data_IF_071378611674
#
_entry.id   IF_071378611674
#
_cell.length_a   1.000
_cell.length_b   1.000
_cell.length_c   1.000
_cell.angle_alpha   90.00
_cell.angle_beta   90.00
_cell.angle_gamma   90.00
#
_symmetry.space_group_name_H-M   'P 1'
#
loop_
_entity.id
_entity.type
_entity.pdbx_description
1 polymer ?
#
# COMPACT_ATOMS: atom_id res chain seq x y z
N UNK A 1 -8.97 -26.56 -1.06
CA UNK A 1 -9.65 -25.02 -0.46
C UNK A 1 -9.07 -24.12 -1.38
N UNK A 2 -10.50 -23.50 -1.75
CA UNK A 2 -10.43 -22.25 -2.21
C UNK A 2 -10.25 -21.41 -1.41
N UNK A 3 -9.00 -20.41 -1.62
CA UNK A 3 -8.45 -18.95 -0.89
C UNK A 3 -9.42 -18.56 -1.66
N UNK A 4 -10.19 -17.83 -0.35
CA UNK A 4 -11.56 -16.89 -0.31
C UNK A 4 -10.60 -15.32 -1.07
N UNK A 5 -10.62 -15.28 -1.82
CA UNK A 5 -9.75 -14.12 -3.18
C UNK A 5 -10.27 -12.97 -2.58
N UNK A 6 -12.30 -12.58 -1.71
CA UNK A 6 -12.45 -11.38 -1.67
C UNK A 6 -11.43 -10.75 0.28
N UNK A 7 -11.48 -12.19 0.45
CA UNK A 7 -11.03 -11.74 1.55
C UNK A 7 -9.33 -11.22 1.69
N UNK A 8 -8.65 -11.38 0.96
CA UNK A 8 -7.41 -11.34 0.51
C UNK A 8 -7.36 -9.76 0.34
N UNK A 9 -7.96 -9.92 -0.70
CA UNK A 9 -8.24 -8.02 -1.37
C UNK A 9 -8.45 -7.83 -0.12
N UNK A 10 -9.55 -7.61 0.76
CA UNK A 10 -10.23 -6.54 1.94
C UNK A 10 -8.87 -6.84 2.76
N UNK A 11 -8.15 -7.80 3.05
CA UNK A 11 -6.92 -7.57 3.84
C UNK A 11 -5.86 -6.55 3.45
N UNK A 12 -5.46 -6.73 1.98
CA UNK A 12 -4.93 -5.88 1.62
C UNK A 12 -4.86 -4.11 1.07
N UNK A 13 -6.11 -4.46 1.24
CA UNK A 13 -6.96 -3.21 1.15
C UNK A 13 -7.16 -2.32 2.59
N UNK A 14 -7.14 -3.31 3.81
CA UNK A 14 -6.74 -2.59 5.15
C UNK A 14 -5.00 -2.55 5.55
N UNK A 15 -4.45 -3.10 4.63
CA UNK A 15 -2.95 -2.97 4.54
C UNK A 15 -2.42 -3.55 5.87
N UNK A 16 -3.74 -4.55 5.88
CA UNK A 16 -3.09 -5.92 6.81
C UNK A 16 -2.38 -7.10 6.36
N UNK A 17 -1.52 -7.83 7.17
CA UNK A 17 0.17 -8.21 7.13
C UNK A 17 -0.82 -9.67 6.62
N UNK A 18 -0.97 -9.40 5.01
CA UNK A 18 -1.53 -10.93 4.55
C UNK A 18 0.36 -11.83 4.52
N UNK A 19 0.51 -13.16 4.88
CA UNK A 19 1.01 -14.16 4.67
C UNK A 19 0.79 -14.90 3.75
N UNK A 20 1.91 -14.90 1.97
CA UNK A 20 1.71 -15.49 0.90
C UNK A 20 2.56 -15.65 0.32
N UNK A 21 3.02 -16.88 -0.02
CA UNK A 21 3.90 -17.02 -1.32
C UNK A 21 3.65 -17.34 -2.58
N UNK A 22 2.71 -16.63 -2.57
CA UNK A 22 1.73 -16.57 -4.30
C UNK A 22 2.05 -15.49 -4.92
N UNK A 23 3.34 -15.47 -5.82
CA UNK A 23 3.94 -14.28 -6.43
C UNK A 23 2.34 -13.36 -6.74
N UNK A 24 1.17 -13.15 -7.50
CA UNK A 24 0.09 -12.69 -7.14
C UNK A 24 0.19 -11.36 -6.01
N UNK A 25 -0.21 -12.36 -4.97
CA UNK A 25 -0.36 -11.25 -3.69
C UNK A 25 1.09 -10.96 -3.74
N UNK A 26 2.40 -11.22 -3.30
CA UNK A 26 3.38 -10.30 -3.58
C UNK A 26 3.74 -9.09 -3.94
N UNK A 27 3.21 -9.72 -5.48
CA UNK A 27 3.25 -8.12 -6.39
C UNK A 27 2.56 -6.72 -5.79
N UNK A 28 1.44 -7.33 -5.30
CA UNK A 28 -0.03 -6.36 -4.96
C UNK A 28 0.77 -5.54 -4.11
N UNK A 29 1.49 -6.82 -3.09
CA UNK A 29 1.97 -6.28 -1.80
C UNK A 29 3.55 -4.97 -2.08
N UNK A 30 4.03 -5.55 -3.00
CA UNK A 30 4.77 -4.42 -3.70
C UNK A 30 4.57 -3.22 -3.93
N UNK A 31 3.02 -3.33 -5.00
CA UNK A 31 2.76 -1.75 -5.47
C UNK A 31 1.61 -1.20 -4.61
N UNK A 32 1.10 -1.93 -3.38
CA UNK A 32 0.86 -0.93 -2.33
C UNK A 32 1.22 -0.17 -1.49
N UNK A 33 3.10 -0.69 -1.33
CA UNK A 33 4.26 -0.12 -0.52
C UNK A 33 4.81 0.97 -1.11
N UNK A 34 4.87 0.81 -2.78
CA UNK A 34 4.99 1.89 -3.51
C UNK A 34 4.33 2.75 -3.50
N UNK A 35 3.23 2.69 -3.59
CA UNK A 35 1.78 3.92 -3.76
C UNK A 35 2.34 4.44 -1.91
N UNK A 36 2.11 4.18 -0.82
CA UNK A 36 2.08 4.78 -0.22
C UNK A 36 3.09 5.47 0.47
N UNK A 37 4.35 4.71 -0.22
CA UNK A 37 5.58 6.05 -0.37
C UNK A 37 5.42 7.22 -1.39
N UNK A 38 5.08 7.00 -2.43
CA UNK A 38 4.18 8.22 -2.76
C UNK A 38 3.52 9.07 -2.63
N UNK A 39 2.51 8.57 -1.64
CA UNK A 39 1.44 9.44 -0.90
C UNK A 39 2.07 10.30 0.20
N UNK A 40 3.07 9.17 0.82
CA UNK A 40 4.14 10.08 2.57
C UNK A 40 5.07 11.26 1.44
N UNK A 41 5.47 10.69 0.15
CA UNK A 41 6.56 12.01 -0.38
C UNK A 41 5.48 13.01 -0.88
N UNK A 42 4.38 12.88 -1.17
CA UNK A 42 3.27 14.10 -1.69
C UNK A 42 3.23 14.94 -0.65
N UNK A 43 2.61 14.28 0.40
CA UNK A 43 2.48 14.77 1.87
C UNK A 43 3.50 15.88 2.15
N UNK A 44 4.91 14.94 2.43
CA UNK A 44 5.85 16.06 2.94
C UNK A 44 6.39 16.70 1.74
N UNK A 45 6.29 16.99 0.60
CA UNK A 45 6.22 18.02 -0.71
C UNK A 45 4.67 19.34 0.00
N UNK A 46 3.82 18.76 -0.13
CA UNK A 46 2.77 19.78 0.56
C UNK A 46 3.02 20.84 1.73
N UNK A 47 4.01 20.28 2.52
CA UNK A 47 4.54 20.95 4.05
C UNK A 47 5.58 22.06 3.44
N UNK A 48 6.41 21.55 2.44
CA UNK A 48 7.48 22.16 1.96
C UNK A 48 7.11 24.10 1.36
N UNK A 49 5.53 24.05 1.53
CA UNK A 49 5.27 25.48 0.46
C UNK A 49 4.74 26.14 1.86
N UNK A 50 5.73 26.96 2.69
CA UNK A 50 5.33 28.27 3.45
C UNK A 50 6.24 29.11 3.18
N UNK A 51 5.58 29.97 1.89
CA UNK A 51 6.67 31.18 1.65
C UNK A 51 6.44 32.13 2.92
N UNK A 52 7.13 31.78 3.65
CA UNK A 52 7.27 32.66 4.99
C UNK A 52 8.30 33.38 4.84
N UNK A 53 8.44 34.94 4.51
CA UNK A 53 9.32 35.87 4.47
C UNK A 53 10.48 36.55 5.32
#
# INVERSE_FOLDING_TARGET
MTIDVDAVLDALARREAVRSADPAILVLKALIADVDSIQEAQRLSSVSMTPST
#
